data_IF_640489662837
#
_entry.id   IF_640489662837
#
_cell.length_a   1.000
_cell.length_b   1.000
_cell.length_c   1.000
_cell.angle_alpha   90.00
_cell.angle_beta   90.00
_cell.angle_gamma   90.00
#
_symmetry.space_group_name_H-M   'P 1'
#
loop_
_entity.id
_entity.type
_entity.pdbx_description
1 polymer ?
#
# COMPACT_ATOMS: atom_id res chain seq x y z
N UNK A 1 22.25 4.59 5.03
CA UNK A 1 22.63 4.86 3.38
C UNK A 1 21.58 5.15 2.53
N UNK A 2 21.47 6.37 1.93
CA UNK A 2 20.66 6.70 0.67
C UNK A 2 20.43 5.57 -0.19
N UNK A 3 19.31 5.87 -1.37
CA UNK A 3 19.38 5.27 -2.75
C UNK A 3 20.66 5.69 -3.53
N UNK A 4 20.75 7.17 -3.28
CA UNK A 4 21.61 7.74 -4.77
C UNK A 4 23.21 6.83 -4.46
N UNK A 5 23.32 6.69 -3.16
CA UNK A 5 24.52 6.05 -2.77
C UNK A 5 24.73 4.94 -2.69
N UNK A 6 23.68 4.13 -2.62
CA UNK A 6 23.90 2.52 -3.29
C UNK A 6 23.90 2.23 -4.54
N UNK A 7 23.25 3.56 -5.78
CA UNK A 7 23.50 3.41 -7.17
C UNK A 7 24.98 3.61 -7.57
N UNK A 8 25.85 4.78 -6.43
CA UNK A 8 26.97 5.01 -7.14
C UNK A 8 27.68 3.98 -6.86
N UNK A 9 27.67 3.21 -5.35
CA UNK A 9 28.48 1.34 -5.40
C UNK A 9 28.35 0.59 -6.08
N UNK A 10 26.77 0.52 -6.57
CA UNK A 10 27.04 -0.25 -7.47
C UNK A 10 27.40 -0.24 -8.78
N UNK A 11 27.57 1.33 -9.01
CA UNK A 11 28.20 1.43 -10.07
C UNK A 11 29.76 1.23 -10.37
N UNK A 12 30.81 1.57 -8.67
CA UNK A 12 31.79 1.79 -8.78
C UNK A 12 32.01 0.18 -8.35
N UNK A 13 31.13 -0.70 -8.41
CA UNK A 13 31.44 -2.12 -7.61
C UNK A 13 32.22 -2.00 -6.31
N UNK A 14 32.38 -1.36 -5.83
CA UNK A 14 32.19 -1.11 -3.85
C UNK A 14 31.18 -0.97 -3.23
N UNK A 15 30.75 -2.38 -2.93
CA UNK A 15 29.37 -2.55 -2.62
C UNK A 15 29.44 -3.89 -1.04
N UNK A 16 29.34 -3.35 0.04
CA UNK A 16 29.24 -3.51 1.64
C UNK A 16 28.85 -5.31 1.50
N UNK A 17 29.17 -6.37 1.74
CA UNK A 17 28.84 -7.69 1.83
C UNK A 17 27.25 -7.71 2.95
N UNK A 18 27.22 -6.95 3.49
CA UNK A 18 25.97 -6.86 4.02
C UNK A 18 24.71 -5.49 4.04
N UNK A 19 23.97 -5.82 2.97
CA UNK A 19 22.96 -4.74 3.11
C UNK A 19 21.74 -4.83 3.85
N UNK A 20 21.49 -4.14 4.33
CA UNK A 20 19.71 -3.88 4.57
C UNK A 20 19.01 -3.01 4.06
N UNK A 21 17.42 -3.80 3.34
CA UNK A 21 17.21 -2.99 2.70
C UNK A 21 15.33 -2.94 3.91
N UNK A 22 15.04 -1.60 3.70
CA UNK A 22 13.76 -1.36 4.48
C UNK A 22 12.49 -0.78 3.53
N UNK A 23 10.79 -0.81 3.94
CA UNK A 23 10.49 -0.24 3.39
C UNK A 23 9.27 -1.51 2.46
N UNK A 24 8.02 -0.42 2.08
CA UNK A 24 7.15 -1.19 1.08
C UNK A 24 7.37 -1.63 -0.19
N UNK A 25 7.85 -0.69 -0.72
CA UNK A 25 8.55 -0.81 -2.36
C UNK A 25 9.57 -2.12 -2.70
N UNK A 26 8.81 -3.40 -2.51
CA UNK A 26 9.47 -4.50 -2.81
C UNK A 26 10.07 -4.66 -4.45
N UNK A 27 8.96 -3.87 -5.28
CA UNK A 27 9.74 -3.75 -6.74
C UNK A 27 10.58 -3.38 -6.90
N UNK A 28 10.98 -2.00 -6.52
CA UNK A 28 11.88 -1.32 -6.64
C UNK A 28 12.98 -1.88 -5.70
N UNK A 29 12.74 -2.75 -4.56
CA UNK A 29 13.93 -3.56 -4.06
C UNK A 29 14.23 -4.10 -4.54
N UNK A 30 13.27 -5.36 -4.99
CA UNK A 30 13.89 -6.10 -6.58
C UNK A 30 15.03 -5.57 -7.80
N UNK A 31 14.54 -4.24 -8.15
CA UNK A 31 15.20 -3.92 -9.22
C UNK A 31 16.99 -3.85 -8.89
N UNK A 32 16.67 -3.16 -7.64
CA UNK A 32 18.17 -3.29 -6.73
C UNK A 32 18.85 -3.90 -6.47
N UNK A 33 18.23 -5.79 -6.04
CA UNK A 33 18.77 -6.56 -6.09
C UNK A 33 19.01 -7.04 -7.15
N UNK A 34 19.03 -7.06 -8.48
CA UNK A 34 18.85 -7.64 -9.55
C UNK A 34 19.91 -6.54 -10.17
N UNK A 35 19.99 -5.49 -10.35
CA UNK A 35 21.30 -4.98 -10.71
C UNK A 35 22.73 -4.91 -9.45
N UNK A 36 22.48 -5.30 -8.12
CA UNK A 36 23.62 -5.89 -7.61
C UNK A 36 24.00 -6.98 -8.41
N UNK A 37 22.91 -7.87 -8.50
CA UNK A 37 23.11 -9.30 -9.09
C UNK A 37 24.20 -9.50 -9.80
N UNK A 38 23.80 -8.51 -10.52
CA UNK A 38 24.55 -8.29 -12.66
C UNK A 38 25.64 -7.59 -12.51
N UNK A 39 25.81 -6.80 -11.66
CA UNK A 39 27.03 -5.57 -11.00
C UNK A 39 28.12 -6.66 -9.80
N UNK A 40 27.74 -7.83 -9.66
CA UNK A 40 28.59 -8.57 -8.88
C UNK A 40 29.04 -9.80 -9.74
N UNK A 41 28.05 -10.39 -10.43
CA UNK A 41 28.36 -11.01 -11.24
C UNK A 41 27.76 -12.86 -10.10
N UNK A 42 27.42 -12.40 -8.95
CA UNK A 42 26.74 -13.36 -8.25
C UNK A 42 25.18 -13.67 -8.33
N UNK A 43 25.47 -15.38 -8.13
CA UNK A 43 23.61 -15.52 -8.28
C UNK A 43 22.79 -15.45 -6.88
N UNK A 44 21.72 -15.06 -7.00
CA UNK A 44 20.74 -15.07 -5.72
C UNK A 44 20.04 -15.83 -5.36
N UNK A 45 20.08 -15.91 -4.08
CA UNK A 45 19.44 -17.66 -3.22
C UNK A 45 18.89 -17.26 -2.07
N UNK A 46 17.45 -17.40 -2.46
CA UNK A 46 16.54 -17.05 -0.94
C UNK A 46 16.70 -18.18 -0.21
N UNK A 47 16.45 -17.30 1.53
CA UNK A 47 17.05 -18.55 2.49
C UNK A 47 15.75 -17.99 3.58
N UNK A 48 15.57 -18.89 4.11
CA UNK A 48 14.33 -18.36 5.28
C UNK A 48 14.93 -17.42 6.52
N UNK A 49 15.96 -18.16 7.00
CA UNK A 49 17.15 -17.51 7.87
C UNK A 49 18.33 -17.33 7.58
N UNK A 50 19.54 -16.75 8.23
CA UNK A 50 20.93 -16.95 7.95
C UNK A 50 21.17 -18.57 8.99
N UNK A 51 20.79 -18.67 10.28
CA UNK A 51 21.10 -20.30 10.51
C UNK A 51 20.75 -21.05 9.48
N UNK A 52 20.13 -21.60 8.39
CA UNK A 52 20.19 -22.01 7.65
C UNK A 52 21.13 -22.60 7.15
N UNK A 53 22.14 -21.08 6.40
CA UNK A 53 23.51 -21.24 5.74
C UNK A 53 24.55 -21.25 6.27
N UNK A 54 24.43 -20.87 8.04
CA UNK A 54 25.38 -20.41 9.01
C UNK A 54 27.05 -21.83 9.08
N UNK A 55 26.26 -22.71 8.94
CA UNK A 55 27.35 -23.73 8.55
C UNK A 55 27.90 -23.94 7.02
N UNK A 56 27.82 -23.91 6.40
CA UNK A 56 28.07 -23.36 4.63
C UNK A 56 28.88 -22.24 4.75
N UNK A 57 28.57 -20.97 5.66
CA UNK A 57 29.50 -19.66 5.89
C UNK A 57 30.83 -19.47 6.32
N UNK A 58 30.37 -20.55 7.44
CA UNK A 58 31.29 -20.78 8.35
C UNK A 58 32.39 -21.99 7.56
N UNK A 59 31.88 -23.07 7.14
CA UNK A 59 33.10 -23.96 6.37
C UNK A 59 33.33 -23.51 4.66
N UNK A 60 34.19 -22.65 5.32
CA UNK A 60 34.45 -22.25 3.42
C UNK A 60 34.76 -23.37 2.84
N UNK A 61 33.93 -23.80 1.78
CA UNK A 61 34.07 -24.68 0.96
C UNK A 61 35.31 -24.15 -0.53
N UNK A 62 36.05 -24.65 -1.02
CA UNK A 62 37.09 -24.30 -2.04
C UNK A 62 35.95 -24.26 -3.39
N UNK A 63 35.21 -25.34 -3.06
CA UNK A 63 34.43 -25.85 -4.43
C UNK A 63 32.85 -24.94 -4.96
N UNK A 64 32.31 -23.92 -3.69
CA UNK A 64 30.76 -23.58 -3.99
C UNK A 64 31.05 -22.19 -4.44
N UNK A 65 30.87 -21.75 -5.71
CA UNK A 65 30.15 -20.50 -6.38
C UNK A 65 29.96 -19.71 -5.39
N UNK A 66 30.20 -18.03 -4.83
CA UNK A 66 29.91 -16.78 -3.82
C UNK A 66 28.54 -16.66 -4.76
N UNK A 67 27.71 -16.43 -3.16
CA UNK A 67 26.60 -16.04 -3.65
C UNK A 67 25.80 -14.85 -3.07
N UNK A 68 24.79 -14.41 -3.68
CA UNK A 68 24.28 -13.32 -2.84
C UNK A 68 22.86 -13.60 -1.83
N UNK A 69 22.76 -14.11 -0.85
CA UNK A 69 21.72 -14.43 0.07
C UNK A 69 20.74 -13.58 0.58
N UNK A 70 19.30 -13.52 0.26
CA UNK A 70 18.52 -12.42 0.06
C UNK A 70 17.46 -13.24 1.58
N UNK A 71 17.48 -12.46 2.58
CA UNK A 71 16.59 -13.35 3.60
C UNK A 71 15.52 -11.96 4.26
N UNK A 72 14.65 -12.69 4.77
CA UNK A 72 13.07 -11.35 5.00
C UNK A 72 12.69 -11.38 6.39
N UNK A 73 12.93 -10.65 6.77
CA UNK A 73 12.21 -10.16 8.45
C UNK A 73 13.09 -11.41 9.43
N UNK A 74 14.25 -11.54 9.39
CA UNK A 74 14.79 -12.81 9.86
C UNK A 74 15.14 -12.54 11.58
N UNK A 75 13.99 -12.94 12.27
CA UNK A 75 13.88 -12.32 13.67
C UNK A 75 15.22 -12.98 14.70
N UNK A 76 15.72 -13.80 14.29
CA UNK A 76 17.00 -14.37 14.80
C UNK A 76 17.83 -13.59 14.38
N UNK A 77 18.43 -13.56 13.13
CA UNK A 77 19.82 -12.00 13.03
C UNK A 77 19.34 -11.20 13.64
N UNK A 78 18.12 -10.13 13.76
CA UNK A 78 17.68 -9.21 14.32
C UNK A 78 18.24 -8.96 15.79
N UNK A 79 17.77 -10.15 16.29
CA UNK A 79 18.14 -10.43 17.79
C UNK A 79 19.27 -10.87 18.40
N UNK A 80 20.66 -11.55 17.20
CA UNK A 80 21.38 -12.56 17.78
C UNK A 80 22.45 -11.16 17.50
N UNK A 81 23.16 -10.53 18.42
CA UNK A 81 24.04 -9.54 18.22
C UNK A 81 25.39 -10.35 18.23
N UNK A 82 25.39 -11.49 18.75
CA UNK A 82 27.16 -12.50 17.80
C UNK A 82 26.56 -12.78 16.61
N UNK A 83 25.78 -12.62 16.46
CA UNK A 83 25.72 -13.35 14.12
C UNK A 83 25.75 -12.10 13.80
N UNK A 84 25.38 -11.01 14.60
CA UNK A 84 26.03 -9.40 13.73
C UNK A 84 27.12 -9.22 13.59
N UNK A 85 27.53 -9.49 14.88
CA UNK A 85 29.13 -9.33 14.91
C UNK A 85 29.84 -9.96 13.87
N UNK A 86 29.71 -11.24 13.96
CA UNK A 86 30.36 -12.26 13.30
C UNK A 86 30.40 -12.16 11.75
N UNK A 87 29.03 -11.75 11.11
CA UNK A 87 28.83 -10.97 9.81
C UNK A 87 29.90 -9.73 9.80
N UNK A 88 29.67 -9.00 10.48
CA UNK A 88 30.48 -7.43 10.30
C UNK A 88 32.23 -8.17 10.40
N UNK A 89 32.54 -9.06 10.83
CA UNK A 89 33.47 -9.73 10.86
C UNK A 89 33.97 -10.13 9.94
N UNK A 90 33.37 -10.67 8.94
CA UNK A 90 33.84 -11.03 7.71
C UNK A 90 33.45 -12.85 7.72
N UNK A 91 31.70 -12.93 8.23
CA UNK A 91 31.56 -14.88 8.24
C UNK A 91 31.27 -14.49 6.91
N UNK A 92 30.48 -13.73 6.03
CA UNK A 92 30.11 -13.79 4.54
C UNK A 92 31.21 -14.12 3.66
N UNK A 93 32.81 -14.22 4.00
CA UNK A 93 33.28 -14.29 2.64
C UNK A 93 33.17 -13.58 1.65
N UNK A 94 33.44 -14.16 0.66
CA UNK A 94 33.00 -13.89 -0.78
C UNK A 94 31.65 -13.80 -0.88
N UNK A 95 30.86 -14.03 -0.12
CA UNK A 95 29.33 -14.14 -0.95
C UNK A 95 28.32 -12.73 0.14
N UNK A 96 27.50 -12.13 -0.60
CA UNK A 96 26.66 -11.37 0.44
C UNK A 96 25.63 -11.78 1.04
N UNK A 97 25.05 -10.88 1.89
CA UNK A 97 23.78 -10.74 2.25
C UNK A 97 22.48 -10.13 2.32
N UNK A 98 21.82 -9.85 1.80
CA UNK A 98 20.54 -8.65 1.64
C UNK A 98 19.41 -8.89 2.66
N UNK A 99 19.12 -8.18 3.62
CA UNK A 99 18.45 -8.31 4.49
C UNK A 99 16.99 -7.56 4.40
N UNK A 100 16.08 -8.16 3.87
CA UNK A 100 14.74 -7.20 3.75
C UNK A 100 13.96 -7.23 5.15
N UNK A 101 13.45 -6.28 5.29
CA UNK A 101 12.79 -5.87 6.29
C UNK A 101 11.87 -4.73 6.04
N UNK A 102 10.88 -5.36 6.34
CA UNK A 102 8.93 -5.04 5.94
C UNK A 102 8.49 -3.74 6.77
N UNK A 103 9.57 -3.48 7.61
CA UNK A 103 9.39 -2.55 9.11
C UNK A 103 10.58 -2.06 9.69
N UNK A 104 11.05 -1.23 10.21
CA UNK A 104 12.14 -1.29 11.44
C UNK A 104 11.50 -0.40 12.45
N UNK A 105 11.26 -0.79 13.83
CA UNK A 105 11.19 0.24 14.85
C UNK A 105 12.89 0.52 15.03
N UNK A 106 12.34 2.27 14.90
CA UNK A 106 13.90 3.73 15.42
C UNK A 106 14.21 2.97 16.55
N UNK A 107 13.40 2.38 17.84
CA UNK A 107 14.02 2.02 19.11
C UNK A 107 14.88 1.19 19.09
N UNK A 108 15.01 0.10 18.68
CA UNK A 108 15.67 -1.10 18.45
C UNK A 108 17.27 -0.58 18.79
N UNK A 109 17.87 -1.58 19.41
CA UNK A 109 19.15 -2.12 19.49
C UNK A 109 19.98 -2.39 18.23
N UNK A 110 18.75 -3.03 17.27
CA UNK A 110 19.23 -3.75 15.91
C UNK A 110 19.51 -1.78 14.97
N UNK A 111 18.15 -1.30 14.85
CA UNK A 111 17.85 -0.20 14.05
C UNK A 111 19.29 0.76 14.72
N UNK A 112 19.51 1.15 15.79
CA UNK A 112 20.51 2.14 16.40
C UNK A 112 21.85 1.58 15.79
N UNK A 113 22.20 0.20 15.80
CA UNK A 113 23.60 -0.17 15.49
C UNK A 113 24.19 -0.17 13.96
N UNK A 114 22.79 -0.53 13.03
CA UNK A 114 22.92 -0.91 11.79
C UNK A 114 21.98 0.74 10.88
N UNK A 115 21.96 1.65 11.48
CA UNK A 115 21.25 2.74 11.01
C UNK A 115 22.21 3.48 9.67
N UNK A 116 23.19 3.52 9.86
CA UNK A 116 24.29 4.22 8.80
C UNK A 116 24.01 3.04 7.63
N UNK A 117 23.62 1.77 7.51
CA UNK A 117 23.81 0.59 6.72
C UNK A 117 22.38 0.09 6.18
N UNK A 118 21.37 0.77 6.95
CA UNK A 118 19.71 0.40 6.08
C UNK A 118 19.66 1.73 5.10
N UNK A 119 19.37 0.91 4.34
CA UNK A 119 18.36 1.81 2.76
C UNK A 119 16.77 1.47 3.11
N UNK A 120 16.50 2.59 3.48
CA UNK A 120 15.12 2.83 3.38
C UNK A 120 14.35 3.12 2.05
N UNK A 121 13.58 2.22 1.20
CA UNK A 121 13.02 2.04 -0.17
C UNK A 121 10.96 2.42 0.10
N UNK A 122 10.84 3.58 0.52
CA UNK A 122 9.94 4.29 0.81
C UNK A 122 8.66 4.29 -0.71
N UNK A 123 7.15 4.59 -0.23
CA UNK A 123 6.56 4.20 -1.48
C UNK A 123 6.66 5.53 -2.91
N UNK A 124 6.66 5.19 -3.98
CA UNK A 124 6.74 5.99 -4.60
C UNK A 124 5.55 6.54 -4.48
N UNK A 125 5.61 8.14 -4.71
CA UNK A 125 4.50 9.79 -4.80
C UNK A 125 4.15 9.25 -6.63
N UNK A 126 2.94 9.53 -6.83
CA UNK A 126 2.10 9.80 -8.22
C UNK A 126 2.96 9.73 -9.01
N UNK A 127 3.61 11.47 -8.89
CA UNK A 127 4.44 11.67 -9.77
C UNK A 127 5.57 10.98 -10.31
N UNK A 128 6.25 9.97 -9.66
CA UNK A 128 7.16 9.06 -9.58
C UNK A 128 6.24 7.95 -10.28
N UNK A 129 5.48 7.82 -9.77
CA UNK A 129 4.39 6.37 -10.64
C UNK A 129 4.32 6.73 -11.88
N UNK A 130 3.80 8.08 -12.39
CA UNK A 130 3.70 8.30 -13.46
C UNK A 130 4.68 8.56 -14.55
N UNK A 131 5.97 9.42 -14.07
CA UNK A 131 6.94 9.28 -14.34
C UNK A 131 7.49 8.16 -14.91
N UNK A 132 7.49 6.70 -14.28
CA UNK A 132 7.74 5.34 -14.66
C UNK A 132 6.93 4.38 -15.41
N UNK A 133 5.72 4.63 -15.45
CA UNK A 133 4.21 4.26 -16.40
C UNK A 133 4.80 4.72 -17.68
N UNK A 134 4.72 5.92 -17.49
CA UNK A 134 5.15 6.72 -19.38
C UNK A 134 6.04 5.80 -19.98
N UNK A 135 6.98 6.00 -19.09
CA UNK A 135 8.80 5.08 -19.74
C UNK A 135 8.40 3.69 -20.30
N UNK A 136 7.40 2.88 -19.86
CA UNK A 136 6.92 1.97 -19.46
C UNK A 136 5.90 1.38 -20.88
N UNK A 137 4.81 2.19 -21.07
CA UNK A 137 3.96 1.97 -21.83
C UNK A 137 3.52 3.60 -22.45
N UNK A 138 2.95 3.07 -23.39
CA UNK A 138 2.01 4.50 -24.26
C UNK A 138 0.32 4.47 -24.48
N UNK A 139 0.06 4.85 -22.86
CA UNK A 139 -1.30 5.11 -22.28
C UNK A 139 -1.45 6.83 -22.55
N UNK A 140 -2.51 7.15 -22.64
CA UNK A 140 -2.96 8.47 -22.56
C UNK A 140 -2.67 8.91 -21.32
N UNK A 141 -2.93 9.87 -20.85
CA UNK A 141 -2.65 10.67 -19.49
C UNK A 141 -3.51 10.02 -18.26
N UNK A 142 -5.10 10.11 -18.64
CA UNK A 142 -6.25 9.58 -18.28
C UNK A 142 -6.04 8.17 -17.98
N UNK A 143 -5.50 6.88 -18.92
CA UNK A 143 -5.60 6.00 -18.54
C UNK A 143 -4.35 5.74 -17.61
N UNK A 144 -3.02 6.69 -17.34
CA UNK A 144 -2.17 6.39 -16.42
C UNK A 144 -2.64 6.65 -15.38
N UNK A 145 -3.61 7.51 -15.41
CA UNK A 145 -3.98 8.37 -13.67
C UNK A 145 -4.82 7.06 -13.31
N UNK A 146 -5.81 6.36 -14.30
CA UNK A 146 -6.51 4.96 -13.82
C UNK A 146 -6.01 4.10 -13.66
N UNK A 147 -4.89 3.59 -14.51
CA UNK A 147 -3.67 2.74 -14.03
C UNK A 147 -3.38 2.30 -12.67
N UNK A 148 -3.06 3.76 -12.24
CA UNK A 148 -2.24 3.79 -11.35
C UNK A 148 -3.08 3.57 -10.30
N UNK A 149 -4.20 4.08 -10.02
CA UNK A 149 -5.60 4.32 -9.24
C UNK A 149 -6.22 2.73 -8.88
N UNK A 150 -6.05 1.78 -9.97
CA UNK A 150 -6.49 0.36 -10.10
C UNK A 150 -5.30 -0.86 -9.17
N UNK A 151 -4.06 0.02 -9.65
CA UNK A 151 -3.11 -0.58 -9.07
C UNK A 151 -3.06 -0.27 -7.70
N UNK A 152 -3.50 0.55 -6.78
CA UNK A 152 -3.42 0.85 -5.42
C UNK A 152 -1.94 1.73 -5.63
N UNK A 153 -1.91 2.36 -6.26
CA UNK A 153 -0.49 3.11 -6.52
C UNK A 153 0.54 1.90 -6.27
N UNK A 154 0.63 0.53 -5.99
CA UNK A 154 1.59 -0.67 -6.02
C UNK A 154 2.42 -0.55 -7.55
N UNK A 155 3.51 -0.29 -7.30
CA UNK A 155 4.31 -0.01 -8.70
C UNK A 155 4.90 -1.55 -9.21
N UNK A 156 4.89 -2.77 -8.40
CA UNK A 156 4.67 -3.95 -8.73
C UNK A 156 3.55 -4.44 -9.34
N UNK A 157 2.43 -4.01 -8.79
CA UNK A 157 1.28 -4.33 -9.83
C UNK A 157 0.82 -3.56 -11.19
N UNK A 158 1.34 -2.25 -10.96
CA UNK A 158 1.46 -1.32 -12.29
C UNK A 158 2.46 -2.21 -13.47
N UNK A 159 3.55 -2.07 -13.30
CA UNK A 159 4.50 -3.45 -13.93
C UNK A 159 3.97 -4.84 -14.26
N UNK A 160 3.09 -5.31 -13.64
CA UNK A 160 2.36 -6.68 -13.95
C UNK A 160 1.34 -6.62 -15.08
N UNK A 161 0.07 -5.53 -14.67
CA UNK A 161 -0.82 -4.91 -15.57
C UNK A 161 -0.04 -4.49 -17.12
N UNK A 162 0.95 -3.60 -16.89
CA UNK A 162 1.69 -3.24 -18.21
C UNK A 162 1.99 -4.46 -19.03
N UNK A 163 2.71 -5.37 -18.29
CA UNK A 163 3.13 -6.56 -19.07
C UNK A 163 2.10 -7.21 -19.86
N UNK A 164 0.56 -7.25 -18.89
CA UNK A 164 -0.49 -8.01 -19.49
C UNK A 164 -0.89 -7.44 -21.00
N UNK A 165 -0.90 -6.37 -20.70
CA UNK A 165 -1.48 -5.05 -22.09
C UNK A 165 -0.55 -5.38 -22.88
N UNK A 166 1.06 -5.36 -22.76
CA UNK A 166 1.82 -5.42 -23.77
C UNK A 166 1.81 -6.77 -24.63
N UNK A 167 1.21 -7.78 -23.50
CA UNK A 167 1.09 -9.47 -24.52
C UNK A 167 -0.16 -9.22 -25.33
N UNK A 168 -1.01 -8.89 -24.42
CA UNK A 168 -2.45 -8.38 -25.17
C UNK A 168 -2.23 -8.19 -26.59
N UNK A 169 -1.75 -6.73 -26.42
CA UNK A 169 -1.38 -6.13 -28.04
C UNK A 169 -0.56 -6.63 -28.96
N UNK A 170 0.23 -7.38 -28.78
CA UNK A 170 1.40 -8.06 -28.96
C UNK A 170 0.80 -9.65 -30.27
N UNK A 171 -0.67 -9.70 -29.60
CA UNK A 171 -1.21 -11.60 -30.07
C UNK A 171 -2.53 -11.31 -31.11
N UNK A 172 -1.86 -9.58 -31.51
CA UNK A 172 -2.82 -8.95 -33.26
C UNK A 172 -4.02 -9.43 -32.89
N UNK A 173 -4.88 -10.11 -31.54
CA UNK A 173 -6.97 -9.46 -31.85
C UNK A 173 -6.91 -8.24 -31.78
N UNK A 174 -8.25 -8.75 -33.26
CA UNK A 174 -8.57 -7.57 -33.44
C UNK A 174 -9.45 -6.86 -32.35
N UNK A 175 -8.68 -5.39 -32.41
CA UNK A 175 -9.06 -4.14 -31.71
C UNK A 175 -9.97 -3.20 -32.16
N UNK A 176 -11.44 -3.73 -32.05
CA UNK A 176 -12.37 -2.98 -32.52
C UNK A 176 -13.08 -1.78 -32.12
N UNK A 177 -12.35 -0.64 -32.37
CA UNK A 177 -12.76 0.48 -32.64
C UNK A 177 -11.87 1.79 -31.69
N UNK A 178 -11.20 2.22 -32.80
CA UNK A 178 -9.97 3.08 -32.88
C UNK A 178 -10.79 4.34 -32.37
N UNK A 179 -10.93 4.66 -31.78
CA UNK A 179 -10.86 6.55 -31.57
C UNK A 179 -9.92 6.84 -32.53
N UNK A 180 -9.96 7.78 -32.93
CA UNK A 180 -9.27 8.60 -33.55
C UNK A 180 -7.86 9.46 -33.19
N UNK A 181 -8.07 9.50 -31.67
CA UNK A 181 -6.74 9.72 -30.78
C UNK A 181 -5.87 8.23 -29.92
N UNK A 182 -6.82 7.22 -30.20
CA UNK A 182 -6.35 6.52 -28.98
C UNK A 182 -5.36 5.54 -29.36
N UNK A 183 -4.16 5.33 -28.61
CA UNK A 183 -3.07 4.13 -29.22
C UNK A 183 -3.58 2.88 -28.84
N UNK A 184 -3.28 1.92 -29.48
CA UNK A 184 -3.71 -0.08 -29.48
C UNK A 184 -3.57 -0.09 -28.03
N UNK A 185 -2.44 0.50 -27.34
CA UNK A 185 -2.15 0.01 -25.33
C UNK A 185 -3.64 0.96 -25.02
N UNK A 186 -3.91 2.00 -25.11
CA UNK A 186 -5.22 2.73 -24.67
C UNK A 186 -6.66 1.90 -25.04
N UNK A 187 -6.65 1.43 -26.22
CA UNK A 187 -7.89 0.36 -26.03
C UNK A 187 -7.64 -0.94 -25.61
N UNK A 188 -6.39 -1.26 -25.85
CA UNK A 188 -6.22 -2.48 -25.03
C UNK A 188 -6.38 -2.61 -23.05
N UNK A 189 -6.10 -1.67 -22.87
CA UNK A 189 -6.37 -1.24 -21.00
C UNK A 189 -7.64 -1.28 -20.98
N UNK A 190 -8.03 -0.45 -21.64
CA UNK A 190 -9.98 -0.39 -21.46
C UNK A 190 -11.00 -1.21 -21.87
N UNK A 191 -10.45 -2.01 -22.55
CA UNK A 191 -11.03 -3.73 -22.98
C UNK A 191 -11.08 -4.57 -22.10
N UNK A 192 -9.80 -5.00 -21.16
CA UNK A 192 -9.01 -5.65 -20.15
C UNK A 192 -9.99 -4.88 -18.99
N UNK A 193 -9.87 -3.68 -18.91
CA UNK A 193 -10.76 -3.50 -17.24
C UNK A 193 -12.25 -3.75 -17.60
N UNK A 194 -12.69 -3.26 -18.77
CA UNK A 194 -14.21 -3.66 -18.79
C UNK A 194 -14.47 -5.42 -18.94
N UNK A 195 -13.82 -6.12 -19.49
CA UNK A 195 -13.81 -7.92 -19.22
C UNK A 195 -13.36 -8.36 -17.73
N UNK A 196 -12.47 -7.68 -17.06
CA UNK A 196 -12.49 -7.62 -15.43
C UNK A 196 -10.99 -8.34 -15.57
N UNK A 197 -10.52 -8.38 -16.57
CA UNK A 197 -8.89 -9.24 -17.20
C UNK A 197 -8.28 -8.12 -16.02
N UNK A 198 -8.01 -6.96 -16.20
CA UNK A 198 -7.39 -6.28 -15.37
C UNK A 198 -8.26 -6.06 -14.52
N UNK A 199 -7.95 -6.99 -12.93
CA UNK A 199 -9.35 -6.60 -12.13
C UNK A 199 -9.20 -4.76 -11.12
N UNK A 200 -10.15 -4.23 -11.62
CA UNK A 200 -10.41 -3.01 -10.45
C UNK A 200 -11.03 -3.03 -9.44
N UNK A 201 -10.25 -3.14 -8.61
CA UNK A 201 -10.55 -3.26 -6.74
C UNK A 201 -12.23 -2.39 -6.43
N UNK A 202 -13.01 -2.95 -5.98
CA UNK A 202 -14.24 -2.21 -5.82
C UNK A 202 -14.03 -0.75 -5.15
N UNK A 203 -14.23 0.33 -6.20
CA UNK A 203 -14.78 1.14 -5.40
C UNK A 203 -14.74 1.59 -3.64
N UNK A 204 -14.04 2.13 -2.85
CA UNK A 204 -14.45 2.31 -1.62
C UNK A 204 -15.37 3.17 -1.18
N UNK A 205 -16.24 2.41 -1.82
CA UNK A 205 -17.70 3.70 -1.97
C UNK A 205 -18.55 3.61 -0.90
N UNK A 206 -18.06 3.21 0.32
CA UNK A 206 -18.62 3.05 1.71
C UNK A 206 -18.11 4.48 2.03
N UNK A 207 -16.37 4.74 2.21
CA UNK A 207 -16.33 5.99 2.61
C UNK A 207 -16.86 6.80 1.67
N UNK A 208 -16.94 6.95 0.41
CA UNK A 208 -17.27 8.06 -0.16
C UNK A 208 -19.16 8.49 -0.22
N UNK A 209 -19.77 6.91 0.19
CA UNK A 209 -21.30 7.47 0.67
C UNK A 209 -21.15 8.03 2.31
N UNK A 210 -20.15 7.65 3.20
CA UNK A 210 -20.19 8.17 4.42
C UNK A 210 -19.25 9.79 4.44
N UNK A 211 -18.85 10.17 3.61
CA UNK A 211 -18.22 11.37 2.92
C UNK A 211 -19.44 12.24 2.42
N UNK A 212 -20.41 12.05 1.56
CA UNK A 212 -21.59 12.13 1.03
C UNK A 212 -22.58 12.30 2.39
N UNK A 213 -22.83 11.63 3.18
CA UNK A 213 -23.85 11.57 4.05
C UNK A 213 -23.55 13.16 5.28
N UNK A 214 -21.94 13.06 5.57
CA UNK A 214 -21.43 14.27 6.20
C UNK A 214 -21.44 15.47 5.57
N UNK A 215 -21.66 15.52 4.31
CA UNK A 215 -21.28 16.74 3.29
C UNK A 215 -23.02 17.09 3.13
N UNK A 216 -23.86 16.40 3.11
CA UNK A 216 -25.67 16.69 3.60
C UNK A 216 -25.52 16.23 1.88
N UNK A 217 -25.22 15.76 1.04
CA UNK A 217 -24.93 15.40 -0.37
C UNK A 217 -25.96 13.77 -0.46
N UNK A 218 -27.75 14.63 -0.65
CA UNK A 218 -28.55 13.37 0.29
C UNK A 218 -28.69 13.22 -1.61
N UNK A 219 -28.65 13.39 -2.88
CA UNK A 219 -28.61 12.25 -3.87
C UNK A 219 -27.79 11.82 -4.30
N UNK A 220 -26.13 11.92 -4.08
CA UNK A 220 -25.24 11.60 -3.91
C UNK A 220 -25.04 10.08 -3.00
N UNK A 221 -25.93 10.86 -1.94
CA UNK A 221 -25.37 9.40 -0.50
C UNK A 221 -26.44 8.17 -1.11
N UNK A 222 -27.86 9.06 -1.64
CA UNK A 222 -28.60 7.54 -2.06
C UNK A 222 -28.01 6.70 -3.17
N UNK A 223 -26.79 7.53 -4.54
CA UNK A 223 -26.67 7.02 -5.46
C UNK A 223 -25.90 5.98 -4.90
N UNK A 224 -24.73 6.21 -4.06
CA UNK A 224 -23.66 5.87 -3.33
C UNK A 224 -24.05 4.42 -3.28
N UNK A 225 -25.11 4.72 -2.03
CA UNK A 225 -25.78 3.20 -1.01
C UNK A 225 -25.86 2.47 -1.68
N UNK A 226 -26.85 2.81 -2.96
CA UNK A 226 -27.14 2.03 -4.05
C UNK A 226 -25.79 0.86 -4.75
N UNK A 227 -24.96 1.79 -5.42
CA UNK A 227 -23.69 0.89 -5.64
C UNK A 227 -22.86 0.30 -4.77
N UNK A 228 -22.62 0.36 -3.53
CA UNK A 228 -22.73 -0.18 -2.35
C UNK A 228 -23.57 -1.39 -2.25
N UNK A 229 -24.30 -1.54 -2.14
CA UNK A 229 -25.22 -2.62 -2.20
C UNK A 229 -24.89 -4.45 -3.40
N UNK A 230 -24.51 -3.34 -4.61
CA UNK A 230 -24.68 -3.50 -6.14
C UNK A 230 -23.13 -4.53 -5.85
N UNK A 231 -21.98 -4.16 -5.02
CA UNK A 231 -21.05 -4.55 -5.16
C UNK A 231 -20.95 -5.44 -3.71
N UNK A 232 -21.73 -5.61 -3.44
CA UNK A 232 -22.39 -6.94 -2.01
C UNK A 232 -21.83 -6.31 -0.38
N UNK A 233 -21.57 -4.81 0.03
CA UNK A 233 -21.23 -4.54 0.99
C UNK A 233 -22.09 -4.54 2.02
N UNK A 234 -21.56 -5.26 3.21
CA UNK A 234 -22.08 -5.58 4.04
C UNK A 234 -22.73 -4.07 5.18
N UNK A 235 -23.84 -4.37 4.91
CA UNK A 235 -24.65 -3.17 5.78
C UNK A 235 -23.91 -2.57 7.70
N UNK A 236 -23.70 -3.66 8.02
CA UNK A 236 -22.74 -3.14 9.35
C UNK A 236 -21.59 -2.89 9.10
N UNK A 237 -20.64 -2.89 8.28
CA UNK A 237 -19.67 -2.04 7.73
C UNK A 237 -19.67 -0.94 7.74
N UNK A 238 -20.58 -0.50 6.93
CA UNK A 238 -21.36 0.83 6.09
C UNK A 238 -21.64 1.78 7.92
N UNK A 239 -22.30 0.92 8.20
CA UNK A 239 -22.97 1.55 9.81
C UNK A 239 -21.64 1.78 10.44
N UNK A 240 -20.65 0.90 10.61
CA UNK A 240 -19.46 1.31 11.48
C UNK A 240 -18.72 2.49 11.25
N UNK A 241 -18.17 2.36 9.64
CA UNK A 241 -17.46 3.64 8.95
C UNK A 241 -18.07 4.81 9.41
N UNK A 242 -19.72 4.81 9.38
CA UNK A 242 -20.50 6.44 9.27
C UNK A 242 -20.35 6.35 10.75
N UNK A 243 -20.35 6.03 11.30
CA UNK A 243 -20.06 5.89 13.17
C UNK A 243 -18.97 6.86 13.74
N UNK A 244 -18.01 6.26 13.16
CA UNK A 244 -16.60 6.17 13.25
C UNK A 244 -16.18 7.75 12.75
N UNK A 245 -16.60 7.81 11.82
CA UNK A 245 -16.45 9.34 11.06
C UNK A 245 -17.28 10.71 11.80
N UNK A 246 -18.12 10.06 11.85
CA UNK A 246 -19.52 10.92 12.45
C UNK A 246 -18.94 11.31 14.04
N UNK A 247 -18.65 10.32 14.94
CA UNK A 247 -17.94 10.35 16.00
C UNK A 247 -16.71 10.95 15.59
N UNK A 248 -15.64 11.19 14.82
CA UNK A 248 -14.43 11.81 14.57
C UNK A 248 -14.42 13.27 14.26
N UNK A 249 -15.64 13.39 13.58
CA UNK A 249 -16.13 14.98 13.13
C UNK A 249 -16.40 15.64 14.80
N UNK A 250 -17.63 14.78 15.52
CA UNK A 250 -18.15 15.48 16.62
C UNK A 250 -16.85 15.84 17.63
N UNK A 251 -15.52 14.72 18.29
CA UNK A 251 -14.61 15.09 18.58
C UNK A 251 -14.12 15.89 18.18
N UNK A 252 -13.73 16.54 16.83
CA UNK A 252 -13.10 17.55 16.52
C UNK A 252 -13.46 18.90 16.69
N UNK A 253 -14.81 18.65 16.71
CA UNK A 253 -15.66 20.13 16.42
C UNK A 253 -16.01 20.71 17.74
N UNK A 254 -15.98 19.49 18.63
CA UNK A 254 -16.31 19.91 20.47
C UNK A 254 -14.54 20.43 20.98
N UNK A 255 -13.37 19.73 20.63
CA UNK A 255 -12.45 19.87 21.47
C UNK A 255 -11.97 21.51 21.32
N UNK A 256 -11.74 21.88 22.61
CA UNK A 256 -11.55 22.74 22.97
C UNK A 256 -9.67 23.22 23.17
N UNK A 257 -9.18 21.77 23.02
CA UNK A 257 -7.84 21.87 23.81
C UNK A 257 -6.81 22.62 22.85
N UNK A 258 -5.45 22.26 23.31
CA UNK A 258 -4.51 22.47 22.67
C UNK A 258 -3.78 21.79 21.71
N UNK A 259 -4.33 20.62 22.20
CA UNK A 259 -3.74 18.88 20.70
C UNK A 259 -5.19 18.29 20.71
N UNK A 260 -5.49 18.34 19.26
CA UNK A 260 -6.72 17.74 19.61
C UNK A 260 -6.41 16.07 19.57
N UNK A 261 -5.02 15.62 18.88
CA UNK A 261 -4.90 14.12 18.92
C UNK A 261 -4.47 13.55 20.18
N UNK A 262 -3.95 14.47 21.04
CA UNK A 262 -3.72 13.89 22.39
C UNK A 262 -4.93 14.16 23.27
N UNK A 263 -5.65 14.89 23.29
CA UNK A 263 -7.35 15.10 23.71
C UNK A 263 -8.55 13.94 23.33
N UNK A 264 -8.43 13.64 22.06
CA UNK A 264 -8.99 12.63 21.54
C UNK A 264 -8.55 11.36 21.18
N UNK A 265 -7.38 11.18 21.09
CA UNK A 265 -6.83 9.95 20.59
C UNK A 265 -6.86 10.05 19.23
N UNK A 266 -7.73 10.62 18.59
CA UNK A 266 -7.74 10.50 17.03
C UNK A 266 -5.95 10.82 16.55
N UNK A 267 -5.77 10.06 15.18
CA UNK A 267 -4.69 10.20 14.20
C UNK A 267 -4.70 11.45 13.27
N UNK A 268 -3.52 11.95 13.13
CA UNK A 268 -3.36 13.03 12.26
C UNK A 268 -4.06 13.09 10.83
N UNK A 269 -4.47 11.69 10.29
CA UNK A 269 -5.18 11.40 9.31
C UNK A 269 -6.74 11.29 9.83
N UNK A 270 -7.20 10.64 10.61
CA UNK A 270 -8.70 10.96 11.02
C UNK A 270 -9.10 12.16 11.39
N UNK A 271 -7.82 12.92 12.45
CA UNK A 271 -8.44 15.13 12.41
C UNK A 271 -8.54 15.52 10.97
N UNK A 272 -7.70 14.97 10.09
CA UNK A 272 -7.91 15.97 8.65
C UNK A 272 -8.95 15.71 8.09
N UNK A 273 -9.38 14.09 8.04
CA UNK A 273 -10.73 13.83 7.69
C UNK A 273 -11.60 14.36 8.28
N UNK A 274 -11.64 14.43 8.79
CA UNK A 274 -12.95 15.04 10.14
C UNK A 274 -12.87 16.60 9.82
N UNK A 275 -11.43 17.01 9.76
CA UNK A 275 -11.70 18.67 9.41
C UNK A 275 -12.40 19.13 8.05
N UNK A 276 -12.48 18.09 7.07
CA UNK A 276 -13.56 18.41 5.78
C UNK A 276 -15.16 19.02 6.02
N UNK A 277 -15.56 17.74 7.20
CA UNK A 277 -17.15 17.83 7.33
C UNK A 277 -17.43 19.23 8.30
N UNK A 278 -16.63 19.37 8.99
CA UNK A 278 -17.16 20.67 10.07
C UNK A 278 -17.97 21.92 9.39
N UNK A 279 -18.71 22.20 10.39
CA UNK A 279 -19.84 23.35 10.03
C UNK A 279 -21.08 22.43 8.74
N UNK A 280 -20.92 21.50 8.74
CA UNK A 280 -22.03 20.79 8.09
C UNK A 280 -23.21 20.45 8.86
N UNK A 281 -22.95 20.18 9.96
CA UNK A 281 -23.90 19.78 11.08
C UNK A 281 -23.48 20.22 12.18
N UNK A 282 -24.59 20.40 13.05
CA UNK A 282 -24.60 21.30 14.68
C UNK A 282 -24.30 19.65 15.33
N UNK A 283 -22.97 20.39 16.44
CA UNK A 283 -22.67 19.47 17.33
C UNK A 283 -23.92 18.84 17.77
N UNK A 284 -25.25 18.90 18.09
CA UNK A 284 -26.79 18.17 18.27
C UNK A 284 -27.32 16.41 17.72
N UNK A 285 -26.49 17.68 16.05
CA UNK A 285 -27.19 16.92 14.84
C UNK A 285 -26.14 16.14 15.04
N UNK A 286 -24.80 15.98 15.10
CA UNK A 286 -23.54 14.87 15.28
C UNK A 286 -23.63 14.02 16.23
N UNK A 287 -24.26 14.45 17.44
CA UNK A 287 -24.64 13.86 18.97
C UNK A 287 -25.61 12.79 18.90
N UNK A 288 -26.96 13.42 18.05
CA UNK A 288 -27.57 12.45 16.95
C UNK A 288 -27.54 11.23 16.33
N UNK A 289 -27.10 11.95 15.48
CA UNK A 289 -26.09 11.22 14.19
C UNK A 289 -25.63 9.78 14.80
N UNK A 290 -24.71 10.01 15.77
CA UNK A 290 -24.01 8.73 16.86
C UNK A 290 -24.84 8.23 17.23
N UNK A 291 -25.80 8.66 18.13
CA UNK A 291 -26.73 7.87 18.48
C UNK A 291 -28.11 7.00 18.13
N UNK A 292 -28.12 7.68 16.92
CA UNK A 292 -28.81 6.72 15.68
C UNK A 292 -28.46 5.76 15.38
N UNK A 293 -27.13 5.52 14.81
CA UNK A 293 -26.25 4.96 14.09
C UNK A 293 -26.03 3.29 15.23
N UNK A 294 -26.14 3.81 16.64
CA UNK A 294 -26.28 2.61 17.22
C UNK A 294 -26.71 1.91 17.70
N UNK A 295 -28.52 2.99 17.68
CA UNK A 295 -29.74 2.46 18.07
C UNK A 295 -30.08 1.76 16.85
N UNK A 296 -29.48 1.75 15.55
CA UNK A 296 -30.14 0.77 14.30
C UNK A 296 -29.01 -0.11 14.30
N UNK A 297 -28.09 0.05 14.79
CA UNK A 297 -26.92 -1.25 14.61
C UNK A 297 -26.77 -2.30 15.72
N UNK A 298 -28.06 -1.69 17.06
CA UNK A 298 -28.16 -2.47 18.33
C UNK A 298 -29.57 -3.47 17.69
N UNK A 299 -30.36 -2.30 16.65
CA UNK A 299 -32.24 -3.15 16.14
C UNK A 299 -31.31 -4.10 15.80
N UNK A 300 -30.81 -4.15 14.55
CA UNK A 300 -30.01 -5.21 13.90
C UNK A 300 -29.72 -6.22 14.31
N UNK A 301 -28.52 -5.84 15.64
CA UNK A 301 -27.92 -7.18 16.36
C UNK A 301 -29.29 -7.88 17.12
N UNK A 302 -30.23 -7.40 17.65
CA UNK A 302 -31.08 -8.07 18.41
C UNK A 302 -32.12 -8.69 17.51
N UNK A 303 -32.22 -8.58 16.55
CA UNK A 303 -33.30 -9.09 15.46
C UNK A 303 -35.02 -7.73 15.40
N UNK A 304 -34.71 -6.62 15.55
CA UNK A 304 -35.43 -5.28 15.59
C UNK A 304 -35.85 -5.07 14.66
N UNK A 305 -34.86 -4.89 13.57
CA UNK A 305 -34.69 -4.39 12.29
C UNK A 305 -34.20 -4.82 11.17
N UNK A 306 -34.78 -5.16 9.93
CA UNK A 306 -34.11 -5.85 9.10
C UNK A 306 -32.69 -5.22 8.34
N UNK A 307 -31.63 -6.01 8.09
CA UNK A 307 -30.43 -5.49 7.63
C UNK A 307 -30.60 -4.24 6.52
N UNK A 308 -31.09 -5.24 5.47
CA UNK A 308 -31.07 -4.23 4.31
C UNK A 308 -31.83 -2.71 3.93
N UNK A 309 -32.91 -2.24 5.38
CA UNK A 309 -32.92 -1.43 4.89
C UNK A 309 -32.74 -0.31 6.24
N UNK A 310 -31.79 -0.49 6.61
CA UNK A 310 -31.10 -0.27 7.54
C UNK A 310 -30.52 1.14 7.04
N UNK A 311 -29.47 1.23 5.92
CA UNK A 311 -29.26 2.65 5.79
C UNK A 311 -29.79 3.50 5.41
N UNK A 312 -30.90 3.13 4.46
CA UNK A 312 -31.65 3.65 4.03
C UNK A 312 -32.92 4.46 5.16
N UNK A 313 -32.68 3.74 6.07
CA UNK A 313 -33.42 4.65 7.69
C UNK A 313 -32.72 5.19 8.17
N UNK A 314 -31.58 5.28 8.17
CA UNK A 314 -30.69 6.27 8.52
C UNK A 314 -30.94 7.93 7.69
N UNK A 315 -29.85 7.22 5.88
CA UNK A 315 -30.14 8.51 5.26
C UNK A 315 -31.38 9.34 5.33
N UNK A 316 -32.61 8.94 5.52
CA UNK A 316 -34.41 9.42 5.80
C UNK A 316 -34.34 10.11 7.19
N UNK A 317 -33.78 9.91 7.78
CA UNK A 317 -33.77 10.06 9.45
C UNK A 317 -32.53 11.33 9.73
N UNK A 318 -31.50 11.17 8.83
CA UNK A 318 -29.89 12.09 9.23
C UNK A 318 -30.09 13.03 8.06
N UNK A 319 -30.29 12.90 6.88
CA UNK A 319 -30.54 13.90 6.16
C UNK A 319 -31.60 14.45 5.42
#
# INVERSE_FOLDING_TARGET
MDVATLKAKIKSKQLPSYLIFSGDEWKVQQIYIDQIAKATGLETRRIDSVSDVYGQLKNRSFIKSPYIYIVRDDKELMNNEKLQQQIESGLLGENMLIHLLTSVDKRTKFYKSHNASIIVFERLSDALLKKYTLKEIKLSERNIERLIEVCEHDYGRILLEIDKIKRYVSTDMPLFGHGKNSTEEDCCFEMLLKDGTIYEPPYDAIFDLVDAILDRKVNLAFNLLQQSYEIGEATMVMLSVLYNNAKAVLQVQSYEGDSISKGTGLTGWQIMNAKKHLNHYSEKELIYIVQFVQKVESGIKTGKMEDEFAMQYILAKVM
#
